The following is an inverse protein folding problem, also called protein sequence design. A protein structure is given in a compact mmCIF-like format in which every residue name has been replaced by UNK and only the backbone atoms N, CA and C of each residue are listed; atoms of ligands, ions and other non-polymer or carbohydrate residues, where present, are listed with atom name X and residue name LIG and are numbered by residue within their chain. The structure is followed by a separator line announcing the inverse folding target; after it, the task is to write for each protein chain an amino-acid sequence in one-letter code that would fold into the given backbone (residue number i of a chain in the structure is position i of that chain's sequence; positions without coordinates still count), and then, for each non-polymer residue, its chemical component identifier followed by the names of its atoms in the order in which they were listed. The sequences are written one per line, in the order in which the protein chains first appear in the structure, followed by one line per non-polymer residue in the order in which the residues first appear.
data_IF_053432051120
#
_entry.id   IF_053432051120
#
_cell.length_a   1.000
_cell.length_b   1.000
_cell.length_c   1.000
_cell.angle_alpha   90.00
_cell.angle_beta   90.00
_cell.angle_gamma   90.00
#
_symmetry.space_group_name_H-M   'P 1'
#
loop_
_entity.id
_entity.type
_entity.pdbx_description
1 polymer ?
#
# COMPACT_ATOMS: atom_id res chain seq x y z
N UNK A 1 5.61 -20.69 -11.74
CA UNK A 1 4.48 -20.70 -12.70
C UNK A 1 3.14 -20.15 -12.29
N UNK A 2 3.08 -19.81 -10.54
CA UNK A 2 1.71 -19.17 -9.84
C UNK A 2 1.77 -17.48 -9.98
N UNK A 3 3.48 -17.00 -10.30
CA UNK A 3 3.20 -15.37 -10.74
C UNK A 3 2.85 -15.35 -12.06
N UNK A 4 3.95 -16.08 -12.96
CA UNK A 4 3.66 -16.18 -14.60
C UNK A 4 2.08 -15.52 -14.79
N UNK A 5 1.48 -16.41 -14.01
CA UNK A 5 -0.01 -16.95 -14.52
C UNK A 5 -0.80 -15.40 -14.23
N UNK A 6 -0.57 -14.86 -13.31
CA UNK A 6 -0.80 -13.99 -12.41
C UNK A 6 -0.89 -12.36 -12.95
N UNK A 7 0.79 -12.39 -13.63
CA UNK A 7 1.06 -11.53 -14.88
C UNK A 7 0.44 -11.46 -16.14
N UNK A 8 0.34 -12.76 -16.69
CA UNK A 8 -0.22 -13.22 -17.63
C UNK A 8 -1.50 -12.64 -17.99
N UNK A 9 -2.54 -12.92 -16.73
CA UNK A 9 -3.61 -12.14 -16.57
C UNK A 9 -4.00 -10.61 -16.96
N UNK A 10 -2.66 -10.03 -15.88
CA UNK A 10 -2.65 -8.51 -15.84
C UNK A 10 -2.14 -8.07 -17.11
N UNK A 11 -1.61 -8.96 -18.09
CA UNK A 11 -1.02 -8.26 -19.54
C UNK A 11 -2.30 -8.53 -20.42
N UNK A 12 -2.99 -9.74 -20.22
CA UNK A 12 -4.66 -9.63 -20.47
C UNK A 12 -5.79 -8.87 -20.53
N UNK A 13 -5.60 -7.68 -19.21
CA UNK A 13 -6.77 -7.07 -18.62
C UNK A 13 -6.14 -5.75 -19.42
N UNK A 14 -4.62 -5.34 -19.23
CA UNK A 14 -4.37 -4.03 -19.97
C UNK A 14 -4.00 -3.79 -21.14
N UNK A 15 -3.80 -4.96 -21.95
CA UNK A 15 -3.87 -5.29 -23.56
C UNK A 15 -5.41 -4.90 -24.01
N UNK A 16 -6.85 -5.38 -23.25
CA UNK A 16 -7.81 -5.04 -23.58
C UNK A 16 -8.86 -3.43 -22.87
N UNK A 17 -8.38 -3.10 -21.55
CA UNK A 17 -8.89 -2.19 -21.02
C UNK A 17 -7.56 -1.05 -21.13
N UNK A 18 -6.31 -1.04 -21.18
CA UNK A 18 -5.37 0.23 -21.01
C UNK A 18 -4.97 -0.13 -19.48
N UNK A 19 -5.62 -0.48 -18.84
CA UNK A 19 -4.98 -0.78 -17.08
C UNK A 19 -5.65 -2.07 -16.23
N UNK A 20 -5.12 -1.83 -15.32
CA UNK A 20 -5.36 -3.02 -14.16
C UNK A 20 -6.35 -2.53 -13.69
N UNK A 21 -7.84 -2.82 -13.16
CA UNK A 21 -8.90 -2.26 -12.80
C UNK A 21 -8.70 -2.82 -11.08
N UNK A 22 -9.32 -2.01 -10.43
CA UNK A 22 -9.56 -2.53 -8.91
C UNK A 22 -9.40 -3.93 -8.69
N UNK A 23 -10.37 -4.17 -9.19
CA UNK A 23 -10.96 -5.88 -9.36
C UNK A 23 -11.30 -6.51 -10.51
N UNK A 24 -10.90 -7.49 -11.00
CA UNK A 24 -11.52 -8.25 -12.06
C UNK A 24 -13.66 -8.40 -11.96
N UNK A 25 -14.21 -7.30 -12.03
CA UNK A 25 -15.50 -6.84 -12.04
C UNK A 25 -15.68 -5.95 -13.24
N UNK A 26 -16.47 -5.82 -13.92
CA UNK A 26 -17.35 -5.02 -14.69
C UNK A 26 -17.72 -3.55 -13.89
N UNK A 27 -18.02 -3.10 -12.74
CA UNK A 27 -18.09 -1.63 -12.00
C UNK A 27 -16.84 -1.38 -11.77
N UNK A 28 -15.11 -1.80 -12.11
CA UNK A 28 -14.33 -1.66 -11.88
C UNK A 28 -13.39 -0.99 -13.07
N UNK A 29 -14.25 -1.64 -13.91
CA UNK A 29 -13.45 -0.56 -15.59
C UNK A 29 -13.15 0.61 -15.35
N UNK A 30 -13.84 1.75 -14.66
CA UNK A 30 -13.51 3.22 -14.49
C UNK A 30 -12.53 3.25 -13.64
N UNK A 31 -11.90 2.48 -12.56
CA UNK A 31 -11.24 2.81 -11.90
C UNK A 31 -9.50 1.81 -11.24
N UNK A 32 -9.04 2.37 -11.11
CA UNK A 32 -7.53 1.01 -11.18
C UNK A 32 -7.23 0.89 -9.43
N UNK A 33 -6.06 0.21 -8.97
CA UNK A 33 -5.24 0.65 -8.24
C UNK A 33 -3.95 1.03 -7.68
N UNK A 34 -3.07 1.31 -7.11
CA UNK A 34 -1.27 1.76 -6.67
C UNK A 34 -1.20 0.85 -7.70
N UNK A 35 -0.22 1.46 -8.89
CA UNK A 35 0.03 0.61 -10.25
C UNK A 35 1.27 -0.01 -10.00
N UNK A 36 1.55 -1.16 -9.12
CA UNK A 36 2.42 -1.81 -8.71
C UNK A 36 2.57 -3.37 -9.85
N UNK A 37 1.94 -3.54 -11.19
CA UNK A 37 2.15 -4.51 -12.13
C UNK A 37 3.75 -4.25 -12.66
N UNK A 38 4.73 -3.48 -12.97
CA UNK A 38 6.02 -2.88 -13.69
C UNK A 38 6.99 -3.49 -12.42
N UNK A 39 6.39 -3.40 -11.30
CA UNK A 39 6.82 -3.88 -10.27
C UNK A 39 7.19 -5.26 -9.67
N UNK A 40 5.74 -5.99 -9.96
CA UNK A 40 5.55 -7.28 -10.02
C UNK A 40 6.29 -8.26 -11.01
N UNK A 41 6.38 -7.66 -11.95
CA UNK A 41 7.28 -8.12 -13.28
C UNK A 41 8.53 -7.85 -13.59
N UNK A 42 9.45 -6.83 -12.44
CA UNK A 42 10.55 -6.80 -12.05
C UNK A 42 11.04 -7.83 -10.76
N UNK A 43 10.04 -8.32 -9.95
CA UNK A 43 10.33 -9.04 -9.11
C UNK A 43 10.56 -10.62 -9.82
N UNK A 44 9.84 -10.80 -10.44
CA UNK A 44 9.36 -11.98 -11.10
C UNK A 44 10.46 -12.47 -12.39
N UNK A 45 11.27 -11.15 -13.02
CA UNK A 45 12.42 -11.61 -13.74
C UNK A 45 13.80 -11.68 -13.40
N UNK A 46 13.69 -11.05 -11.79
CA UNK A 46 14.64 -10.92 -11.03
C UNK A 46 14.81 -12.99 -10.50
N UNK A 47 13.77 -13.13 -10.66
CA UNK A 47 13.72 -14.59 -9.58
C UNK A 47 13.86 -15.48 -11.09
N UNK A 48 13.62 -15.16 -11.89
CA UNK A 48 13.60 -16.21 -13.17
C UNK A 48 14.48 -16.25 -14.41
N UNK A 49 14.81 -14.89 -14.52
CA UNK A 49 15.71 -14.43 -15.67
C UNK A 49 15.08 -14.45 -17.02
N UNK A 50 13.75 -14.48 -17.25
CA UNK A 50 12.90 -14.98 -18.58
C UNK A 50 12.77 -13.56 -19.33
N UNK A 51 13.71 -13.31 -20.19
CA UNK A 51 13.80 -11.79 -21.28
C UNK A 51 12.64 -12.78 -22.24
N UNK A 52 12.71 -13.59 -22.69
CA UNK A 52 11.61 -13.65 -23.45
C UNK A 52 9.95 -13.53 -23.55
N UNK A 53 9.95 -13.72 -22.08
CA UNK A 53 8.57 -13.21 -21.30
C UNK A 53 8.17 -11.40 -21.72
N UNK A 54 9.36 -11.20 -21.27
CA UNK A 54 9.99 -9.67 -21.12
C UNK A 54 9.47 -9.00 -22.07
N UNK A 55 10.35 -9.39 -23.01
CA UNK A 55 10.06 -8.90 -24.84
C UNK A 55 8.52 -8.81 -25.19
N UNK A 56 7.75 -10.16 -25.01
CA UNK A 56 6.47 -10.23 -25.22
C UNK A 56 5.42 -8.90 -24.30
N UNK A 57 5.82 -8.51 -23.18
CA UNK A 57 5.48 -7.89 -22.39
C UNK A 57 5.44 -6.52 -22.42
N UNK A 58 6.86 -5.85 -23.13
CA UNK A 58 6.96 -4.56 -23.11
C UNK A 58 6.25 -3.57 -23.47
N UNK A 59 5.67 -3.96 -24.65
CA UNK A 59 4.75 -2.68 -25.21
C UNK A 59 2.78 -3.00 -23.97
N UNK A 60 3.06 -3.63 -23.39
CA UNK A 60 1.90 -3.59 -22.56
C UNK A 60 1.90 -3.26 -21.24
N UNK A 61 3.53 -3.13 -20.85
CA UNK A 61 3.80 -2.47 -19.55
C UNK A 61 3.91 -0.95 -19.44
N UNK A 62 4.31 -0.44 -20.65
CA UNK A 62 4.28 0.57 -21.37
C UNK A 62 3.19 1.42 -21.55
N UNK A 63 2.09 0.54 -21.78
CA UNK A 63 0.59 0.78 -21.97
C UNK A 63 0.19 1.10 -20.81
N UNK A 64 0.10 0.36 -19.67
CA UNK A 64 -0.69 0.75 -18.76
C UNK A 64 0.32 1.87 -17.40
N UNK A 65 1.66 1.96 -17.92
CA UNK A 65 2.33 3.49 -17.55
C UNK A 65 1.87 4.61 -18.57
N UNK A 66 1.64 4.55 -19.72
CA UNK A 66 0.84 5.83 -21.09
C UNK A 66 -0.68 6.21 -19.69
N UNK A 67 -1.30 4.85 -19.24
CA UNK A 67 -2.80 5.17 -18.54
C UNK A 67 -2.62 6.23 -17.78
N UNK A 68 -1.26 5.95 -16.69
CA UNK A 68 -1.23 6.44 -15.56
C UNK A 68 -0.90 7.76 -15.68
N UNK A 69 0.56 8.36 -17.15
CA UNK A 69 1.27 9.71 -17.02
C UNK A 69 0.10 10.35 -18.32
N UNK A 70 -1.16 10.02 -19.06
CA UNK A 70 -2.16 10.51 -19.29
C UNK A 70 -3.51 10.75 -18.87
N UNK A 71 -3.81 10.35 -17.85
CA UNK A 71 -5.25 10.12 -17.29
C UNK A 71 -5.26 11.05 -15.63
N UNK A 72 -4.30 10.96 -14.92
CA UNK A 72 -4.02 10.46 -13.32
C UNK A 72 -2.89 11.69 -13.24
N UNK A 73 -2.70 12.87 -14.09
CA UNK A 73 -1.59 13.26 -13.88
C UNK A 73 -1.90 15.41 -13.97
N UNK A 74 -1.18 16.07 -13.22
CA UNK A 74 -1.90 17.27 -13.02
C UNK A 74 -0.34 18.16 -13.05
N UNK A 75 -0.30 19.70 -12.80
CA UNK A 75 0.91 20.70 -12.69
C UNK A 75 0.56 21.46 -11.14
N UNK A 76 1.48 21.20 -10.88
CA UNK A 76 1.55 22.09 -9.80
C UNK A 76 2.98 22.96 -9.95
N UNK A 77 1.93 24.65 -9.99
CA UNK A 77 3.06 25.65 -9.71
C UNK A 77 3.82 25.93 -8.41
N UNK A 78 4.78 26.01 -8.73
CA UNK A 78 5.65 26.07 -7.46
C UNK A 78 6.91 26.91 -7.45
N UNK A 79 7.06 28.35 -7.12
CA UNK A 79 7.88 29.39 -7.15
C UNK A 79 7.95 29.92 -8.61
N UNK A 80 7.20 29.51 -9.63
CA UNK A 80 6.99 29.39 -11.15
C UNK A 80 8.09 28.63 -11.96
N UNK A 81 8.07 27.31 -11.54
CA UNK A 81 8.66 26.08 -11.99
C UNK A 81 7.17 25.11 -12.06
N UNK A 82 6.74 24.94 -12.52
CA UNK A 82 5.80 24.17 -13.11
C UNK A 82 6.39 22.58 -12.89
N UNK A 83 5.84 21.61 -12.08
CA UNK A 83 5.93 20.46 -11.51
C UNK A 83 4.98 19.51 -11.77
N UNK A 84 5.21 18.07 -12.92
CA UNK A 84 4.25 17.50 -13.20
C UNK A 84 4.20 16.48 -12.09
N UNK A 85 2.87 16.25 -11.21
CA UNK A 85 2.79 14.75 -10.66
C UNK A 85 1.57 14.16 -10.72
N UNK A 86 1.73 12.69 -9.76
CA UNK A 86 0.73 12.29 -10.06
C UNK A 86 -0.93 12.05 -8.98
N UNK A 87 -2.13 11.99 -9.20
CA UNK A 87 -2.93 11.82 -8.64
C UNK A 87 -3.88 11.20 -8.78
N UNK A 88 -4.59 10.65 -7.77
CA UNK A 88 -5.83 9.14 -8.09
C UNK A 88 -7.16 9.50 -8.58
N UNK A 89 -8.12 9.53 -9.50
CA UNK A 89 -8.98 10.31 -10.18
C UNK A 89 -9.66 9.29 -10.96
N UNK A 90 -11.03 9.07 -10.13
CA UNK A 90 -12.13 8.43 -10.97
C UNK A 90 -13.13 9.49 -11.67
N UNK A 91 -13.77 9.25 -12.99
CA UNK A 91 -14.65 10.14 -13.65
C UNK A 91 -15.65 9.46 -13.89
N UNK A 92 -16.07 8.36 -13.28
CA UNK A 92 -17.39 8.08 -13.76
C UNK A 92 -18.51 8.43 -12.71
N UNK A 93 -19.84 9.03 -12.99
CA UNK A 93 -20.81 9.13 -12.32
C UNK A 93 -21.94 8.07 -11.27
N UNK A 94 -22.26 8.60 -10.41
CA UNK A 94 -23.11 7.91 -9.55
C UNK A 94 -22.58 7.05 -8.37
N UNK A 95 -23.72 6.29 -7.45
CA UNK A 95 -22.74 5.75 -6.39
C UNK A 95 -22.04 4.26 -6.95
N UNK A 96 -21.33 3.62 -5.78
CA UNK A 96 -20.40 2.56 -6.22
C UNK A 96 -21.11 1.33 -6.44
N UNK A 97 -21.84 0.83 -7.02
CA UNK A 97 -22.76 -0.58 -7.58
C UNK A 97 -22.13 -1.60 -6.16
N UNK A 98 -21.25 -1.70 -5.79
CA UNK A 98 -20.60 -2.62 -4.94
C UNK A 98 -21.45 -1.99 -3.49
N UNK A 99 -21.31 -1.05 -3.29
CA UNK A 99 -21.37 -0.06 -1.61
C UNK A 99 -22.41 0.56 -2.24
N UNK A 100 -23.81 0.36 -3.11
CA UNK A 100 -24.71 1.20 -3.52
C UNK A 100 -25.57 2.00 -2.15
N UNK A 101 -25.25 1.08 -1.30
CA UNK A 101 -26.51 1.40 0.04
C UNK A 101 -25.80 2.19 0.91
N UNK A 102 -24.54 2.39 1.21
CA UNK A 102 -24.14 3.29 1.66
C UNK A 102 -23.26 4.20 1.55
N UNK A 103 -23.37 4.07 -0.24
CA UNK A 103 -22.87 5.38 -1.05
C UNK A 103 -23.94 6.55 -0.55
N UNK A 104 -25.61 5.78 -1.47
CA UNK A 104 -26.21 7.11 -1.04
C UNK A 104 -26.97 6.92 0.23
N UNK A 105 -26.84 6.92 1.32
CA UNK A 105 -27.35 6.80 2.69
C UNK A 105 -26.14 8.05 3.10
N UNK A 106 -24.51 8.06 2.43
CA UNK A 106 -23.73 8.85 3.36
C UNK A 106 -24.12 9.97 2.59
N UNK A 107 -24.59 9.91 1.31
CA UNK A 107 -24.84 11.37 0.74
C UNK A 107 -26.09 12.02 0.56
N UNK A 108 -27.01 11.24 1.98
CA UNK A 108 -28.40 11.66 1.73
C UNK A 108 -28.65 13.38 2.42
N UNK A 109 -27.82 14.00 3.10
CA UNK A 109 -27.76 15.46 3.45
C UNK A 109 -27.41 16.18 2.57
N UNK A 110 -26.26 15.66 1.06
CA UNK A 110 -26.20 16.27 0.41
C UNK A 110 -27.44 16.87 -0.16
N UNK A 111 -27.84 18.52 -0.93
CA UNK A 111 -28.68 18.76 -1.56
C UNK A 111 -29.26 18.83 -2.90
N UNK A 112 -28.03 18.94 -3.37
CA UNK A 112 -27.65 19.64 -5.25
C UNK A 112 -27.34 17.68 -5.98
N UNK A 113 -28.14 17.48 -6.87
CA UNK A 113 -27.88 16.47 -7.92
C UNK A 113 -25.44 16.32 -7.83
N UNK A 114 -24.96 17.51 -7.73
CA UNK A 114 -23.84 18.15 -8.50
C UNK A 114 -23.25 17.87 -7.32
N UNK A 115 -23.05 18.30 -5.99
CA UNK A 115 -23.01 17.67 -4.87
C UNK A 115 -22.00 16.20 -4.69
N UNK A 116 -23.66 15.39 -5.09
CA UNK A 116 -23.78 14.01 -4.69
C UNK A 116 -22.88 13.54 -5.40
N UNK A 117 -22.99 13.79 -6.94
CA UNK A 117 -22.63 12.72 -7.80
C UNK A 117 -20.76 13.55 -7.77
N UNK A 118 -20.53 14.87 -7.13
CA UNK A 118 -18.85 15.27 -6.93
C UNK A 118 -18.48 13.77 -5.46
N UNK A 119 -19.14 13.92 -4.68
CA UNK A 119 -19.45 12.91 -3.63
C UNK A 119 -18.83 11.54 -4.04
N UNK A 120 -19.76 11.11 -4.63
CA UNK A 120 -19.12 9.43 -5.17
C UNK A 120 -18.37 9.24 -5.99
N UNK A 121 -17.79 10.52 -7.00
CA UNK A 121 -16.60 10.57 -7.37
C UNK A 121 -14.83 10.56 -6.38
N UNK A 122 -15.32 10.89 -5.85
CA UNK A 122 -14.28 10.87 -4.41
C UNK A 122 -14.59 9.96 -3.42
N UNK A 123 -15.20 9.27 -3.83
CA UNK A 123 -15.19 8.45 -2.87
C UNK A 123 -14.89 6.85 -3.93
N UNK A 124 -15.14 6.75 -4.73
CA UNK A 124 -14.60 5.64 -6.07
C UNK A 124 -12.98 6.03 -5.82
N UNK A 125 -12.54 7.21 -5.88
CA UNK A 125 -11.57 7.83 -6.10
C UNK A 125 -10.69 7.28 -5.05
N UNK A 126 -11.25 7.57 -3.87
CA UNK A 126 -10.69 7.13 -2.56
C UNK A 126 -10.14 5.17 -2.83
N UNK A 127 -11.59 4.77 -3.17
CA UNK A 127 -10.82 3.06 -3.26
C UNK A 127 -10.13 2.95 -4.26
N UNK A 128 -9.51 3.57 -5.68
CA UNK A 128 -8.72 3.71 -6.37
C UNK A 128 -7.37 3.58 -6.12
N UNK A 129 -7.28 4.70 -4.32
CA UNK A 129 -6.29 4.61 -3.99
C UNK A 129 -5.87 3.52 -3.17
N UNK A 130 -6.46 2.71 -2.64
CA UNK A 130 -6.27 1.67 -1.81
C UNK A 130 -6.91 1.59 -0.36
N UNK A 131 -7.11 3.12 -0.40
CA UNK A 131 -7.43 3.62 1.12
C UNK A 131 -8.89 4.17 1.09
N UNK A 132 -9.84 3.29 1.10
CA UNK A 132 -11.27 3.30 1.35
C UNK A 132 -11.51 2.72 2.86
N UNK A 133 -11.62 3.82 3.88
CA UNK A 133 -11.22 5.44 3.78
C UNK A 133 -11.03 5.31 4.53
N UNK A 134 -10.18 6.73 4.80
CA UNK A 134 -9.24 7.47 5.52
C UNK A 134 -9.18 9.17 6.05
N UNK A 135 -9.13 9.16 7.13
CA UNK A 135 -9.17 10.50 7.45
C UNK A 135 -7.80 11.39 6.72
N UNK A 136 -6.75 10.82 5.58
CA UNK A 136 -5.94 10.86 5.19
C UNK A 136 -6.37 12.10 3.78
N UNK A 137 -7.63 11.77 3.51
CA UNK A 137 -8.14 12.12 2.28
C UNK A 137 -9.20 13.27 2.90
N UNK A 138 -9.62 13.82 4.35
CA UNK A 138 -10.09 14.77 4.21
C UNK A 138 -9.56 15.90 4.30
N UNK A 139 -10.56 16.73 3.88
CA UNK A 139 -10.20 18.40 3.89
C UNK A 139 -11.98 19.09 3.76
N UNK A 140 -11.31 19.74 5.62
CA UNK A 140 -12.24 20.33 6.15
C UNK A 140 -12.40 22.12 5.68
N UNK A 141 -13.38 22.55 5.97
CA UNK A 141 -12.88 24.41 5.67
C UNK A 141 -12.27 24.91 6.19
N UNK A 142 -11.08 24.29 6.68
CA UNK A 142 -10.11 24.92 7.34
C UNK A 142 -8.64 24.38 7.16
N UNK A 143 -9.03 23.14 6.13
CA UNK A 143 -7.45 22.28 5.54
C UNK A 143 -7.40 21.35 6.15
N UNK A 144 -7.90 20.75 7.61
CA UNK A 144 -7.45 19.75 8.24
C UNK A 144 -8.48 18.11 7.78
N UNK A 145 -7.92 17.48 8.22
CA UNK A 145 -8.32 16.35 8.15
C UNK A 145 -9.38 15.52 9.38
N UNK A 146 -10.49 16.83 10.14
CA UNK A 146 -11.59 16.64 10.82
C UNK A 146 -12.75 16.55 10.52
N UNK A 147 -13.25 15.38 10.21
CA UNK A 147 -14.35 15.38 9.64
C UNK A 147 -14.79 14.07 9.13
N UNK A 148 -16.00 13.86 8.67
CA UNK A 148 -16.39 12.20 7.83
C UNK A 148 -15.77 12.22 6.53
N UNK A 149 -16.99 10.76 5.86
CA UNK A 149 -16.78 10.94 4.62
C UNK A 149 -16.85 12.08 3.36
N UNK A 150 -17.78 13.22 3.97
CA UNK A 150 -18.40 13.97 2.76
C UNK A 150 -17.47 15.10 2.92
N UNK A 151 -16.14 14.84 3.87
CA UNK A 151 -14.89 15.89 3.66
C UNK A 151 -13.85 15.35 2.42
N UNK A 152 -14.47 13.98 2.32
CA UNK A 152 -13.49 13.54 1.33
C UNK A 152 -13.34 14.10 -0.27
N UNK A 153 -11.87 14.79 -0.22
CA UNK A 153 -11.16 15.56 -1.36
C UNK A 153 -9.85 14.92 -1.90
N UNK A 154 -10.11 13.38 -2.06
CA UNK A 154 -8.91 12.72 -2.76
C UNK A 154 -8.24 13.51 -3.93
N UNK A 155 -9.17 13.80 -5.09
CA UNK A 155 -8.42 14.49 -5.97
C UNK A 155 -7.84 15.38 -6.24
N UNK A 156 -8.27 16.63 -4.88
CA UNK A 156 -7.48 17.67 -4.39
C UNK A 156 -5.65 17.40 -3.71
N UNK A 157 -5.72 16.09 -4.01
CA UNK A 157 -4.65 15.66 -2.88
C UNK A 157 -3.60 14.87 -3.82
N UNK A 158 -2.18 15.34 -3.94
CA UNK A 158 -1.01 14.86 -4.41
C UNK A 158 -0.60 13.62 -4.02
N UNK A 159 -0.42 12.49 -3.85
CA UNK A 159 -0.31 11.69 -2.77
C UNK A 159 1.06 11.08 -2.77
N UNK A 160 1.71 10.83 -1.78
CA UNK A 160 3.16 10.49 -1.96
C UNK A 160 3.73 9.06 -2.53
N UNK A 161 2.82 8.65 -1.66
CA UNK A 161 3.09 6.95 -2.57
C UNK A 161 2.80 7.03 -4.01
N UNK A 162 1.61 7.40 -4.56
CA UNK A 162 1.62 6.87 -5.74
C UNK A 162 2.63 7.53 -6.40
N UNK A 163 3.12 8.74 -6.38
CA UNK A 163 4.16 9.57 -6.89
C UNK A 163 5.61 8.49 -6.66
N UNK A 164 6.22 8.38 -5.49
CA UNK A 164 7.14 7.08 -5.64
C UNK A 164 7.29 6.00 -6.21
N UNK A 165 5.89 5.31 -6.81
CA UNK A 165 5.62 4.22 -7.58
C UNK A 165 5.39 4.51 -8.84
N UNK A 166 4.83 5.55 -9.18
CA UNK A 166 5.31 6.05 -10.93
C UNK A 166 6.83 6.80 -11.05
N UNK A 167 7.42 7.14 -10.18
CA UNK A 167 8.97 7.59 -10.37
C UNK A 167 9.27 5.74 -10.55
N UNK A 168 9.41 4.74 -9.54
CA UNK A 168 9.63 3.50 -9.86
C UNK A 168 9.90 2.93 -10.99
N UNK A 169 8.12 2.91 -11.63
CA UNK A 169 7.69 2.06 -12.62
C UNK A 169 8.67 2.96 -13.87
N UNK A 170 8.79 3.68 -13.96
CA UNK A 170 9.93 4.98 -14.79
C UNK A 170 11.21 4.29 -14.86
N UNK A 171 11.70 4.35 -13.43
CA UNK A 171 13.11 3.46 -13.32
C UNK A 171 13.04 2.08 -13.72
N UNK A 172 12.41 0.60 -13.42
CA UNK A 172 11.98 -0.32 -13.99
C UNK A 172 11.63 -0.19 -15.82
N UNK A 173 10.92 0.53 -15.91
CA UNK A 173 11.14 0.97 -17.99
C UNK A 173 11.70 0.65 -18.60
N UNK A 174 12.55 1.84 -17.97
CA UNK A 174 14.03 2.17 -18.34
C UNK A 174 14.74 0.86 -18.20
N UNK A 175 14.98 0.35 -16.95
CA UNK A 175 16.00 -1.52 -16.79
C UNK A 175 15.89 -2.24 -17.79
N UNK A 176 14.04 -2.13 -17.94
CA UNK A 176 13.48 -3.32 -19.29
C UNK A 176 14.21 -3.33 -20.46
N UNK A 177 13.90 -1.78 -20.90
CA UNK A 177 14.23 -1.28 -22.48
C UNK A 177 15.90 -1.46 -22.30
N UNK A 178 16.51 -1.31 -21.67
CA UNK A 178 17.98 -1.36 -21.53
C UNK A 178 18.21 -2.70 -21.78
N UNK A 179 17.76 -3.83 -20.88
CA UNK A 179 17.97 -5.34 -21.08
C UNK A 179 17.45 -5.89 -22.30
N UNK A 180 16.63 -5.01 -22.87
CA UNK A 180 16.09 -5.44 -24.43
C UNK A 180 16.98 -4.55 -25.28
N UNK A 181 18.02 -4.11 -24.62
CA UNK A 181 18.99 -2.96 -26.00
C UNK A 181 18.02 -1.80 -26.56
N UNK A 182 17.11 -1.44 -25.87
CA UNK A 182 16.38 -0.39 -26.74
C UNK A 182 16.76 0.87 -25.79
N UNK A 183 17.96 1.45 -26.17
CA UNK A 183 18.60 2.80 -24.95
C UNK A 183 17.68 3.61 -25.35
N UNK A 184 16.94 4.19 -26.40
CA UNK A 184 15.90 5.32 -26.94
C UNK A 184 15.24 5.53 -25.74
N UNK A 185 14.69 4.16 -25.92
CA UNK A 185 13.19 4.25 -25.02
C UNK A 185 13.73 4.21 -23.43
N UNK A 186 15.24 3.77 -23.16
CA UNK A 186 15.41 3.50 -21.92
C UNK A 186 15.84 4.65 -21.15
N UNK A 187 15.96 5.17 -22.01
CA UNK A 187 16.95 7.50 -21.89
C UNK A 187 15.70 8.14 -21.60
N UNK A 188 14.54 7.84 -22.61
CA UNK A 188 13.51 8.56 -22.39
C UNK A 188 12.84 8.35 -20.64
N UNK A 189 12.54 7.11 -20.28
CA UNK A 189 12.05 6.54 -19.04
C UNK A 189 13.10 7.10 -17.71
N UNK A 190 14.37 7.38 -18.32
CA UNK A 190 15.42 7.62 -17.18
C UNK A 190 15.09 9.33 -17.20
N UNK A 191 14.98 10.32 -18.09
CA UNK A 191 14.59 11.43 -17.88
C UNK A 191 12.92 11.57 -17.11
N UNK A 192 12.28 10.77 -17.56
CA UNK A 192 10.94 10.95 -16.86
C UNK A 192 11.05 10.76 -15.34
N UNK A 193 11.79 9.72 -14.69
CA UNK A 193 12.67 9.02 -13.36
C UNK A 193 12.83 10.38 -12.77
N UNK A 194 13.60 11.51 -13.34
CA UNK A 194 14.84 12.84 -13.30
C UNK A 194 13.70 13.75 -13.01
N UNK A 195 12.97 14.11 -13.69
CA UNK A 195 11.43 14.94 -13.47
C UNK A 195 11.12 14.92 -12.44
N UNK A 196 10.50 13.40 -12.62
CA UNK A 196 9.65 13.00 -10.73
C UNK A 196 10.35 13.05 -9.69
N UNK A 197 11.86 12.43 -9.40
CA UNK A 197 12.29 12.93 -8.36
C UNK A 197 12.72 14.60 -7.93
N UNK A 198 12.80 15.47 -9.01
CA UNK A 198 12.75 16.90 -8.71
C UNK A 198 11.43 17.36 -8.22
N UNK A 199 9.82 16.50 -8.62
CA UNK A 199 9.21 16.96 -8.41
C UNK A 199 8.36 16.91 -6.84
N UNK A 200 9.39 15.51 -6.65
CA UNK A 200 8.58 14.83 -5.17
C UNK A 200 9.59 15.89 -3.93
N UNK A 201 10.69 16.24 -4.94
CA UNK A 201 11.70 16.75 -3.66
C UNK A 201 10.83 18.10 -3.41
N UNK A 202 10.86 18.75 -4.58
CA UNK A 202 9.97 20.80 -4.55
C UNK A 202 8.83 20.48 -3.83
N UNK A 203 8.00 19.64 -4.01
CA UNK A 203 6.26 19.55 -4.30
C UNK A 203 6.32 19.05 -2.67
N UNK A 204 6.52 17.90 -2.28
CA UNK A 204 6.12 17.12 -1.39
C UNK A 204 7.19 17.23 0.11
N UNK A 205 8.60 17.21 -0.16
CA UNK A 205 9.47 17.06 0.94
C UNK A 205 9.26 18.30 2.12
N UNK A 206 9.16 18.09 2.84
CA UNK A 206 9.05 18.78 4.01
C UNK A 206 10.42 19.15 5.18
N UNK A 207 11.62 19.81 4.52
CA UNK A 207 12.48 20.17 5.35
C UNK A 207 12.34 19.74 7.00
N UNK A 208 11.22 20.65 7.17
CA UNK A 208 11.41 21.16 8.64
C UNK A 208 10.41 19.82 9.48
N UNK A 209 9.74 18.95 8.70
CA UNK A 209 8.99 17.92 9.75
C UNK A 209 10.35 16.86 9.08
N UNK A 210 11.17 16.63 8.22
CA UNK A 210 11.93 15.68 7.82
C UNK A 210 11.25 14.54 7.27
N UNK A 211 10.48 14.77 6.00
CA UNK A 211 9.57 13.59 5.70
C UNK A 211 8.87 14.16 4.17
N UNK A 212 8.61 13.43 3.25
CA UNK A 212 7.43 13.61 2.50
C UNK A 212 6.25 13.92 3.13
N UNK A 213 5.35 14.44 2.46
CA UNK A 213 3.96 14.46 2.72
C UNK A 213 3.19 14.82 1.38
N UNK A 214 1.88 14.15 1.74
CA UNK A 214 0.89 14.35 0.58
C UNK A 214 0.39 16.28 0.80
N UNK A 215 0.53 16.73 -0.52
CA UNK A 215 0.17 18.51 -1.15
C UNK A 215 -1.11 18.34 -1.43
N UNK A 216 -1.35 18.97 -0.87
CA UNK A 216 -3.21 19.97 -1.15
C UNK A 216 -3.54 20.95 -1.78
N UNK A 217 -3.88 20.66 -3.03
CA UNK A 217 -3.63 21.49 -4.13
C UNK A 217 -4.40 23.04 -4.04
N UNK A 218 -5.96 22.43 -3.32
CA UNK A 218 -6.74 23.40 -3.14
C UNK A 218 -6.61 24.93 -2.15
N UNK A 219 -5.43 24.33 -1.00
CA UNK A 219 -4.67 24.65 0.10
C UNK A 219 -3.44 25.19 -0.58
N UNK A 220 -2.89 24.95 -1.04
CA UNK A 220 -1.26 25.17 -1.69
C UNK A 220 -0.55 25.03 0.20
N UNK A 221 -0.50 23.47 0.55
CA UNK A 221 0.13 23.09 1.36
C UNK A 221 0.42 21.67 1.90
N UNK A 222 1.53 21.77 2.40
CA UNK A 222 1.65 19.93 2.83
C UNK A 222 0.70 19.71 3.57
N UNK A 223 0.18 18.75 4.04
CA UNK A 223 -0.44 18.13 4.53
C UNK A 223 0.65 17.39 5.62
N UNK A 224 0.80 18.45 6.93
CA UNK A 224 1.67 17.53 7.65
C UNK A 224 1.04 16.77 8.99
N UNK A 225 0.54 15.64 8.61
CA UNK A 225 0.23 14.42 9.27
C UNK A 225 1.16 12.99 9.02
N UNK A 226 0.77 12.31 10.22
CA UNK A 226 1.79 10.76 10.22
C UNK A 226 1.27 10.03 8.97
N UNK A 227 1.46 9.68 8.14
CA UNK A 227 0.96 7.98 7.60
C UNK A 227 2.75 7.60 7.01
N UNK A 228 2.32 6.19 7.20
CA UNK A 228 3.05 4.86 6.79
C UNK A 228 4.15 5.47 5.05
N UNK A 229 3.23 5.35 4.24
CA UNK A 229 3.48 5.87 3.13
C UNK A 229 3.72 7.29 2.85
N UNK A 230 4.33 8.14 3.61
CA UNK A 230 5.66 9.09 3.42
C UNK A 230 6.43 8.58 3.39
N UNK A 231 6.43 7.16 3.85
CA UNK A 231 8.27 6.70 3.50
C UNK A 231 8.17 5.48 2.38
N UNK A 232 7.09 5.82 1.16
CA UNK A 232 7.30 5.47 0.21
C UNK A 232 8.47 5.43 -0.64
N UNK A 233 8.76 7.12 -0.67
CA UNK A 233 10.05 7.38 -2.02
C UNK A 233 11.28 6.76 -1.00
N UNK A 234 11.61 6.69 -0.01
CA UNK A 234 12.69 5.66 1.25
C UNK A 234 12.46 4.29 0.21
N UNK A 235 11.58 4.03 0.23
CA UNK A 235 10.83 2.32 -0.18
C UNK A 235 11.19 2.18 -1.84
N UNK A 236 11.28 3.07 -2.63
CA UNK A 236 11.01 3.24 -4.12
C UNK A 236 12.16 3.74 -4.55
N UNK A 237 12.96 4.26 -3.91
CA UNK A 237 14.50 4.92 -3.95
C UNK A 237 13.90 6.37 -4.58
N UNK A 238 12.48 7.09 -4.90
CA UNK A 238 12.28 8.37 -5.40
C UNK A 238 12.87 9.52 -4.09
N UNK A 239 14.13 9.69 -4.38
CA UNK A 239 14.86 10.91 -3.91
C UNK A 239 16.52 11.01 -4.21
N UNK A 240 16.88 12.37 -4.09
CA UNK A 240 18.14 12.20 -4.42
C UNK A 240 19.30 11.67 -4.14
N UNK A 241 20.14 9.86 -4.43
CA UNK A 241 20.29 9.22 -3.68
C UNK A 241 21.98 10.01 -3.09
N UNK A 242 22.52 10.69 -4.02
CA UNK A 242 23.79 11.95 -3.32
C UNK A 242 23.47 12.02 -2.11
N UNK A 243 22.51 12.57 -1.69
CA UNK A 243 21.85 13.16 -0.18
C UNK A 243 21.40 12.19 0.65
N UNK A 244 21.53 10.54 0.28
CA UNK A 244 20.84 9.72 0.92
C UNK A 244 20.75 10.04 2.58
N UNK A 245 21.95 9.99 3.44
CA UNK A 245 22.29 10.24 4.63
C UNK A 245 21.48 10.97 5.29
N UNK A 246 21.57 12.15 4.67
CA UNK A 246 20.33 14.08 5.29
C UNK A 246 19.29 12.93 5.16
N UNK A 247 18.21 12.51 3.89
CA UNK A 247 17.10 11.64 4.23
C UNK A 247 16.77 11.07 5.28
N UNK A 248 17.71 10.02 5.40
CA UNK A 248 17.62 8.86 6.31
C UNK A 248 17.94 9.49 7.77
N UNK A 249 18.61 10.49 7.85
CA UNK A 249 19.01 11.19 9.23
C UNK A 249 17.58 11.71 9.58
N UNK A 250 16.89 12.61 8.41
CA UNK A 250 15.78 13.27 8.76
C UNK A 250 14.51 12.38 9.01
N UNK A 251 14.52 11.18 8.76
CA UNK A 251 13.11 10.32 8.80
C UNK A 251 13.22 9.32 9.80
N UNK A 252 14.45 9.09 10.41
CA UNK A 252 14.82 8.32 11.46
C UNK A 252 14.39 9.85 12.73
N UNK A 253 14.83 10.47 12.78
CA UNK A 253 14.41 11.68 13.51
C UNK A 253 12.31 12.00 13.16
N UNK A 254 12.09 11.85 12.35
CA UNK A 254 10.91 11.94 12.08
C UNK A 254 9.94 10.72 12.99
N UNK A 255 10.39 9.84 12.56
CA UNK A 255 9.51 8.29 13.06
C UNK A 255 9.69 8.69 14.21
N UNK A 256 11.01 8.83 15.05
CA UNK A 256 10.82 8.93 16.71
C UNK A 256 9.84 10.21 17.53
N UNK A 257 10.01 11.46 16.56
CA UNK A 257 8.98 12.56 16.71
C UNK A 257 7.55 12.18 16.59
N UNK A 258 7.10 11.72 16.04
CA UNK A 258 6.00 11.33 15.69
C UNK A 258 5.34 10.25 16.88
N UNK A 259 6.41 9.40 17.47
CA UNK A 259 6.42 8.68 19.12
C UNK A 259 5.35 7.23 18.23
N UNK A 260 5.21 6.57 16.96
CA UNK A 260 4.47 5.75 16.81
C UNK A 260 5.23 4.49 17.50
N UNK A 261 6.50 4.54 17.88
CA UNK A 261 7.02 3.58 18.58
C UNK A 261 6.09 2.60 20.13
N UNK A 262 5.05 3.94 20.23
CA UNK A 262 4.34 3.03 21.68
C UNK A 262 3.17 1.83 20.94
N UNK A 263 3.18 1.87 19.85
CA UNK A 263 2.61 0.91 19.12
C UNK A 263 3.53 -0.23 19.26
N UNK A 264 2.71 -1.35 19.40
CA UNK A 264 3.12 -2.93 19.77
C UNK A 264 2.84 -4.00 18.99
N UNK A 265 2.06 -3.73 18.34
CA UNK A 265 0.92 -4.38 17.43
C UNK A 265 1.46 -4.45 16.06
N UNK A 266 2.21 -3.15 15.51
CA UNK A 266 2.50 -2.72 14.41
C UNK A 266 2.84 -1.15 13.84
N UNK A 267 2.72 -0.62 12.74
CA UNK A 267 2.78 1.06 13.10
C UNK A 267 1.43 1.22 12.48
N UNK A 268 0.44 2.41 12.91
CA UNK A 268 -0.85 2.75 12.55
C UNK A 268 -0.91 3.27 11.39
N UNK A 269 -1.52 3.16 10.65
CA UNK A 269 -1.82 3.88 9.80
C UNK A 269 -2.15 5.31 9.57
N UNK A 270 -2.74 5.94 10.73
CA UNK A 270 -2.83 7.44 10.81
C UNK A 270 -2.27 7.63 12.74
N UNK A 271 -2.55 8.76 12.81
CA UNK A 271 -2.60 8.77 14.64
C UNK A 271 -4.11 9.52 14.79
N UNK A 272 -5.03 9.41 14.30
CA UNK A 272 -6.51 9.87 14.20
C UNK A 272 -7.46 8.35 14.62
N UNK A 273 -8.09 8.68 15.36
CA UNK A 273 -9.36 7.86 15.93
C UNK A 273 -10.94 8.01 15.10
N UNK A 274 -10.85 7.62 13.87
CA UNK A 274 -12.27 8.42 12.74
C UNK A 274 -13.23 6.48 12.78
N UNK A 275 -12.96 5.97 13.34
CA UNK A 275 -13.75 4.60 13.19
C UNK A 275 -13.52 3.94 11.33
N UNK A 276 -12.72 4.66 10.29
CA UNK A 276 -12.69 4.35 9.34
C UNK A 276 -11.32 3.20 9.37
N UNK A 277 -11.45 2.46 8.08
CA UNK A 277 -10.47 1.31 8.58
C UNK A 277 -8.98 1.29 8.00
N UNK A 278 -8.66 2.79 7.40
CA UNK A 278 -7.76 2.83 7.01
C UNK A 278 -7.06 3.94 7.32
N UNK A 279 -7.16 4.10 8.95
CA UNK A 279 -7.24 5.01 10.21
C UNK A 279 -6.99 3.98 11.60
N UNK A 280 -5.89 5.06 12.40
CA UNK A 280 -5.81 4.21 13.76
C UNK A 280 -7.10 4.08 14.56
N UNK A 281 -7.11 2.79 14.92
CA UNK A 281 -5.74 2.01 15.32
C UNK A 281 -5.22 0.99 14.60
N UNK A 282 -5.71 0.88 13.31
CA UNK A 282 -5.05 -0.02 12.58
C UNK A 282 -3.81 -0.15 11.92
N UNK A 283 -3.14 -1.57 12.11
CA UNK A 283 -2.17 -1.55 10.99
C UNK A 283 -2.37 -2.39 9.31
N UNK A 284 -2.25 -1.99 8.79
CA UNK A 284 -1.81 -2.74 7.40
C UNK A 284 -0.54 -3.55 6.90
N UNK A 285 -0.52 -4.51 6.39
CA UNK A 285 0.34 -5.17 6.10
C UNK A 285 1.01 -4.52 5.07
N UNK A 286 0.86 -3.98 3.74
CA UNK A 286 1.19 -3.38 3.01
C UNK A 286 2.13 -1.82 3.40
N UNK A 287 1.52 -1.12 4.44
CA UNK A 287 2.29 -0.06 4.98
C UNK A 287 3.29 -0.63 5.86
N UNK A 288 3.23 -1.20 6.39
CA UNK A 288 4.32 -2.32 7.52
C UNK A 288 5.78 -2.54 6.16
N UNK A 289 5.44 -2.98 5.07
CA UNK A 289 6.18 -3.17 4.16
C UNK A 289 6.85 -2.16 3.36
N UNK A 290 6.29 -1.19 3.18
CA UNK A 290 6.92 0.13 3.04
C UNK A 290 7.86 0.97 3.75
N UNK A 291 7.34 1.01 5.07
CA UNK A 291 8.08 1.81 5.91
C UNK A 291 9.71 0.30 6.27
N UNK A 292 9.60 -0.80 6.45
CA UNK A 292 10.25 -1.80 7.37
C UNK A 292 11.57 -2.01 6.09
N UNK A 293 10.88 -2.38 4.39
CA UNK A 293 11.97 -2.89 3.53
C UNK A 293 12.21 -1.38 3.06
N UNK A 294 11.83 -0.24 3.46
CA UNK A 294 12.14 0.83 2.85
C UNK A 294 13.47 1.67 3.77
N UNK A 295 13.13 1.09 5.18
CA UNK A 295 14.45 1.68 6.28
C UNK A 295 15.38 0.46 6.39
N UNK A 296 15.02 -0.66 5.94
CA UNK A 296 16.40 -1.81 4.87
C UNK A 296 17.05 -1.37 3.99
N UNK A 297 16.60 -1.53 3.06
CA UNK A 297 16.99 -0.75 2.34
C UNK A 297 18.09 -0.31 1.91
N UNK A 298 17.88 0.80 3.38
CA UNK A 298 19.18 2.19 3.28
C UNK A 298 20.44 1.94 3.41
N UNK A 299 20.72 0.16 3.91
CA UNK A 299 21.92 0.12 4.24
C UNK A 299 22.59 1.15 5.21
N UNK A 300 21.64 2.00 6.25
CA UNK A 300 22.32 2.68 7.19
C UNK A 300 22.02 1.71 8.40
N UNK A 301 22.61 1.69 9.54
CA UNK A 301 22.93 0.60 10.51
C UNK A 301 21.73 1.11 11.30
N UNK A 302 21.18 2.30 11.42
CA UNK A 302 20.29 2.95 12.52
C UNK A 302 19.17 2.61 12.17
N UNK A 303 18.60 2.91 10.31
CA UNK A 303 17.59 2.61 9.58
C UNK A 303 17.44 0.87 9.93
N UNK A 304 18.59 0.22 9.21
CA UNK A 304 18.13 -1.55 9.25
C UNK A 304 17.59 -1.62 10.54
N UNK A 305 18.11 -1.07 12.15
CA UNK A 305 17.59 -1.59 13.40
C UNK A 305 16.40 -1.06 13.79
N UNK A 306 15.92 0.03 12.82
CA UNK A 306 14.79 0.16 13.27
C UNK A 306 13.91 -0.56 12.36
N UNK A 307 14.10 -1.06 11.00
CA UNK A 307 13.71 -2.25 10.39
C UNK A 307 13.56 -3.21 11.15
N UNK A 308 14.25 -3.76 11.69
CA UNK A 308 14.33 -5.07 12.62
C UNK A 308 12.83 -4.69 13.57
N UNK A 309 13.56 -3.92 14.38
CA UNK A 309 12.51 -3.64 15.73
C UNK A 309 11.20 -3.87 15.13
N UNK A 310 10.82 -2.82 14.04
CA UNK A 310 9.08 -2.88 13.48
C UNK A 310 8.92 -4.44 12.54
N UNK A 311 9.88 -5.04 12.05
CA UNK A 311 9.51 -6.05 11.83
C UNK A 311 9.15 -7.57 12.83
N UNK A 312 10.13 -7.33 14.09
CA UNK A 312 9.88 -8.36 14.83
C UNK A 312 8.03 -7.83 15.86
N UNK A 313 8.20 -6.74 15.55
CA UNK A 313 6.92 -6.47 16.69
C UNK A 313 5.49 -6.88 15.34
N UNK A 314 5.49 -6.56 14.41
CA UNK A 314 4.73 -7.25 13.05
C UNK A 314 4.71 -8.34 13.08
N UNK A 315 5.70 -9.18 12.95
CA UNK A 315 5.33 -10.81 13.19
C UNK A 315 5.10 -11.49 14.01
N UNK A 316 5.57 -10.97 15.33
CA UNK A 316 5.02 -11.85 16.59
C UNK A 316 3.60 -11.59 16.45
N UNK A 317 2.83 -9.94 16.41
CA UNK A 317 1.65 -9.59 16.17
C UNK A 317 0.74 -10.69 15.43
N UNK A 318 1.30 -10.89 14.32
CA UNK A 318 0.73 -11.40 13.42
C UNK A 318 0.91 -13.29 13.90
N UNK A 319 1.89 -13.62 14.63
CA UNK A 319 2.14 -15.07 14.85
C UNK A 319 1.38 -15.52 15.99
N UNK A 320 0.99 -14.53 17.03
CA UNK A 320 0.43 -14.82 18.42
C UNK A 320 -1.32 -14.85 17.77
N UNK A 321 -1.60 -14.02 17.10
CA UNK A 321 -2.96 -13.84 16.38
C UNK A 321 -3.48 -15.52 15.54
N UNK A 322 -2.53 -15.76 14.82
CA UNK A 322 -2.69 -17.16 14.16
C UNK A 322 -2.19 -18.34 15.01
N UNK A 323 -1.59 -18.39 16.23
CA UNK A 323 -1.66 -19.12 17.43
C UNK A 323 -3.15 -19.64 18.19
N UNK A 324 -3.83 -17.86 18.33
CA UNK A 324 -4.68 -18.20 19.05
C UNK A 324 -5.85 -18.62 18.13
N UNK A 325 -6.21 -17.75 16.97
CA UNK A 325 -7.51 -18.00 16.16
C UNK A 325 -7.02 -19.01 15.20
N UNK A 326 -5.65 -19.76 14.64
CA UNK A 326 -5.72 -20.14 13.62
C UNK A 326 -5.78 -19.94 12.42
N UNK A 327 -5.89 -18.63 12.28
CA UNK A 327 -6.16 -17.80 11.37
C UNK A 327 -5.42 -16.38 11.18
N UNK A 328 -4.80 -16.12 9.81
CA UNK A 328 -4.03 -14.65 9.43
C UNK A 328 -5.50 -13.75 9.16
N UNK A 329 -5.23 -12.56 9.39
CA UNK A 329 -6.00 -11.14 9.24
C UNK A 329 -5.87 -10.30 8.07
N UNK A 330 -6.60 -10.00 7.58
CA UNK A 330 -6.50 -8.50 7.01
C UNK A 330 -5.89 -7.47 7.07
N UNK A 331 -6.08 -6.83 8.17
CA UNK A 331 -5.41 -6.13 9.27
C UNK A 331 -5.88 -6.22 11.09
N UNK A 332 -4.55 -5.73 11.13
CA UNK A 332 -4.16 -6.20 13.16
C UNK A 332 -4.42 -4.71 13.83
N UNK A 333 -4.55 -4.90 15.02
CA UNK A 333 -4.34 -3.35 15.60
C UNK A 333 -2.67 -2.99 16.33
N UNK A 334 -2.85 -2.36 15.78
CA UNK A 334 -1.44 -1.30 16.38
C UNK A 334 -1.39 -1.59 17.53
N UNK A 335 -2.29 -1.08 18.39
CA UNK A 335 -1.81 -1.04 19.91
C UNK A 335 -1.87 -2.12 20.35
N UNK A 336 -2.51 -3.27 20.09
CA UNK A 336 -2.41 -4.74 21.15
C UNK A 336 -1.61 -5.98 20.19
N UNK A 337 -0.90 -6.58 20.32
CA UNK A 337 -0.06 -7.87 20.12
C UNK A 337 -1.39 -9.16 19.94
N UNK A 338 -1.19 -9.30 18.82
CA UNK A 338 -2.12 -10.67 18.11
C UNK A 338 -3.85 -10.63 18.08
N UNK A 339 -4.21 -8.92 17.73
CA UNK A 339 -5.25 -8.60 18.06
C UNK A 339 -5.59 -8.41 16.46
N UNK A 340 -6.62 -8.20 16.55
CA UNK A 340 -7.28 -7.71 14.92
C UNK A 340 -7.43 -6.85 14.82
N UNK A 341 -7.74 -5.68 13.64
CA UNK A 341 -8.45 -4.61 13.50
C UNK A 341 -9.71 -4.64 13.45
N UNK A 342 -10.17 -3.67 13.48
CA UNK A 342 -11.63 -3.27 13.33
C UNK A 342 -11.93 -1.56 11.84
N UNK A 343 -12.85 -1.93 11.98
CA UNK A 343 -13.96 -0.44 11.79
C UNK A 343 -13.97 -0.35 9.88
N UNK A 344 -14.37 0.78 8.99
CA UNK A 344 -14.97 0.76 8.01
C UNK A 344 -16.29 0.24 7.65
N UNK A 345 -16.69 0.04 6.41
CA UNK A 345 -18.38 -0.35 5.84
C UNK A 345 -18.59 -2.01 6.25
N UNK A 346 -17.46 -3.28 6.49
CA UNK A 346 -17.63 -4.43 6.42
C UNK A 346 -16.60 -5.14 7.49
N UNK A 347 -16.73 -6.31 7.99
CA UNK A 347 -16.37 -6.94 9.19
C UNK A 347 -14.74 -7.84 8.31
N UNK A 348 -14.10 -7.86 9.30
CA UNK A 348 -12.76 -8.02 9.08
C UNK A 348 -13.07 -9.50 8.57
N UNK A 349 -11.60 -9.45 6.80
CA UNK A 349 -11.14 -10.65 6.17
C UNK A 349 -10.29 -11.71 6.94
N UNK A 350 -10.77 -12.80 6.65
CA UNK A 350 -9.69 -13.94 6.84
C UNK A 350 -8.65 -14.76 6.30
N UNK A 351 -7.75 -14.92 6.36
CA UNK A 351 -6.86 -15.41 4.91
C UNK A 351 -5.37 -15.06 4.82
N UNK A 352 -4.74 -13.37 4.83
CA UNK A 352 -5.19 -12.75 3.94
C UNK A 352 -3.95 -12.53 2.75
N UNK A 353 -4.12 -12.50 1.61
CA UNK A 353 -2.73 -12.47 0.58
C UNK A 353 -1.98 -12.08 1.23
N UNK A 354 -2.21 -10.49 1.74
CA UNK A 354 -0.69 -9.51 1.69
C UNK A 354 -0.09 -10.21 3.16
N UNK A 355 -0.95 -10.20 3.49
CA UNK A 355 -0.64 -10.57 5.30
C UNK A 355 0.47 -11.87 4.91
N UNK A 356 -0.34 -12.81 5.01
CA UNK A 356 0.80 -13.99 4.33
C UNK A 356 2.56 -13.65 3.37
N UNK A 357 1.53 -13.08 2.68
CA UNK A 357 2.79 -12.48 1.78
C UNK A 357 4.34 -12.08 2.70
N UNK A 358 3.63 -10.48 3.11
CA UNK A 358 4.59 -9.82 3.67
C UNK A 358 4.92 -10.27 5.11
N UNK A 359 4.84 -11.01 6.05
CA UNK A 359 5.13 -12.33 7.07
C UNK A 359 6.29 -12.70 6.51
N UNK A 360 5.91 -13.97 5.11
CA UNK A 360 6.93 -14.93 4.14
C UNK A 360 8.39 -13.82 3.75
N UNK A 361 7.86 -12.83 3.44
CA UNK A 361 9.44 -11.34 3.20
C UNK A 361 10.23 -11.38 3.95
N UNK A 362 9.28 -10.71 5.47
CA UNK A 362 9.61 -10.68 6.87
C UNK A 362 11.20 -11.33 7.09
N UNK A 363 10.41 -13.13 7.46
CA UNK A 363 10.94 -13.81 7.44
C UNK A 363 12.13 -14.19 6.99
N UNK A 364 11.67 -14.26 5.57
CA UNK A 364 12.85 -14.34 4.81
C UNK A 364 13.91 -13.03 4.94
N UNK A 365 14.02 -11.81 5.08
CA UNK A 365 14.97 -10.83 5.62
C UNK A 365 15.32 -10.59 7.23
N UNK A 366 14.77 -11.30 7.91
CA UNK A 366 15.00 -11.40 9.06
C UNK A 366 14.81 -12.52 10.06
N UNK A 367 14.70 -13.39 9.51
CA UNK A 367 14.66 -15.04 9.78
C UNK A 367 15.84 -15.55 10.43
N UNK A 368 17.29 -15.26 10.52
CA UNK A 368 18.13 -15.43 10.89
C UNK A 368 18.70 -14.94 12.35
N UNK A 369 17.95 -13.61 12.66
CA UNK A 369 18.06 -12.79 13.70
C UNK A 369 16.55 -13.24 14.62
N UNK A 370 15.40 -12.97 14.41
CA UNK A 370 14.38 -13.60 14.91
C UNK A 370 14.12 -14.58 16.06
N UNK A 371 13.90 -14.11 17.20
CA UNK A 371 13.85 -15.46 18.22
C UNK A 371 11.95 -15.63 18.52
N UNK A 372 11.66 -16.81 18.48
CA UNK A 372 10.58 -17.64 18.73
C UNK A 372 10.92 -16.89 20.72
N UNK A 373 10.50 -16.26 21.71
CA UNK A 373 10.38 -16.17 22.65
C UNK A 373 9.75 -17.58 23.03
N UNK A 374 10.97 -18.34 24.56
CA UNK A 374 10.63 -19.03 25.37
C UNK A 374 9.49 -18.53 25.68
N UNK A 375 8.69 -19.86 26.43
CA UNK A 375 6.81 -19.54 27.53
C UNK A 375 7.70 -18.42 28.05
N UNK A 376 6.04 -17.91 28.67
CA UNK A 376 6.91 -16.79 29.22
C UNK A 376 6.45 -17.46 30.65
N UNK A 377 7.56 -16.67 31.95
CA UNK A 377 7.61 -17.14 32.96
C UNK A 377 5.78 -17.31 33.53
N UNK A 378 5.17 -18.42 34.36
CA UNK A 378 3.93 -18.56 34.97
C UNK A 378 4.34 -17.42 36.10
N UNK A 379 3.28 -16.44 36.10
CA UNK A 379 2.84 -15.77 37.15
C UNK A 379 1.25 -16.27 37.57
N UNK A 380 1.16 -16.36 38.60
CA UNK A 380 0.05 -17.39 38.91
C UNK A 380 -1.01 -16.56 38.77
N UNK A 381 -2.37 -16.97 38.17
CA UNK A 381 -3.57 -16.71 37.41
C UNK A 381 -4.74 -16.52 38.61
N UNK A 382 -4.63 -15.41 38.76
CA UNK A 382 -6.06 -14.99 39.53
C UNK A 382 -7.21 -14.89 38.39
N UNK A 383 -8.25 -16.39 38.60
CA UNK A 383 -8.87 -16.54 38.37
C UNK A 383 -10.35 -15.94 38.22
N UNK A 384 -10.89 -15.22 37.23
CA UNK A 384 -12.53 -15.13 36.98
C UNK A 384 -12.93 -15.27 35.42
N UNK A 385 -12.88 -16.52 35.50
CA UNK A 385 -13.69 -16.85 34.14
C UNK A 385 -15.12 -16.95 33.78
N UNK A 386 -15.73 -15.56 33.07
CA UNK A 386 -17.06 -16.14 32.55
C UNK A 386 -17.15 -16.20 31.13
N UNK A 387 -18.10 -17.29 31.29
CA UNK A 387 -17.76 -18.00 29.89
C UNK A 387 -19.37 -17.73 28.98
N UNK A 388 -19.08 -17.64 27.12
CA UNK A 388 -20.06 -17.42 26.62
C UNK A 388 -19.48 -18.03 25.83
N UNK A 389 -20.13 -19.68 25.20
CA UNK A 389 -19.74 -20.30 24.49
C UNK A 389 -20.50 -20.61 23.28
N UNK A 390 -20.36 -20.61 22.05
CA UNK A 390 -21.48 -20.99 20.69
C UNK A 390 -22.39 -20.85 20.54
N UNK A 391 -22.56 -19.66 19.36
CA UNK A 391 -23.18 -19.58 18.34
C UNK A 391 -22.99 -18.64 16.84
N UNK A 392 -22.23 -19.22 15.66
CA UNK A 392 -22.67 -18.44 14.84
C UNK A 392 -21.35 -18.88 13.63
N UNK A 393 -21.63 -20.45 13.86
CA UNK A 393 -21.39 -20.97 12.27
C UNK A 393 -22.18 -20.84 10.88
N UNK A 394 -21.70 -20.37 9.93
CA UNK A 394 -22.90 -20.50 8.97
C UNK A 394 -23.19 -19.28 8.47
N UNK A 395 -22.60 -18.67 7.66
CA UNK A 395 -22.97 -18.12 6.21
C UNK A 395 -22.35 -16.67 5.76
N UNK A 396 -21.41 -16.63 4.88
CA UNK A 396 -21.10 -15.76 4.12
C UNK A 396 -19.70 -16.22 3.30
N UNK A 397 -19.94 -16.85 2.37
CA UNK A 397 -19.42 -17.28 1.27
C UNK A 397 -19.70 -16.67 0.00
N UNK A 398 -18.90 -15.24 -0.24
CA UNK A 398 -19.15 -14.43 -1.27
C UNK A 398 -19.22 -13.10 -0.77
N UNK A 399 -17.81 -12.29 -0.87
CA UNK A 399 -17.18 -11.42 -1.32
C UNK A 399 -15.56 -11.59 -1.05
N UNK A 400 -14.87 -12.50 -1.20
CA UNK A 400 -13.60 -13.07 -0.71
C UNK A 400 -12.61 -13.14 -2.33
N UNK A 401 -12.82 -12.74 -3.21
CA UNK A 401 -12.05 -12.92 -4.36
C UNK A 401 -11.60 -11.66 -5.58
N UNK A 402 -11.94 -10.24 -4.64
CA UNK A 402 -11.06 -9.14 -5.50
C UNK A 402 -9.98 -8.73 -5.01
N UNK A 403 -9.66 -9.01 -3.52
CA UNK A 403 -8.51 -8.48 -2.54
C UNK A 403 -7.22 -9.13 -3.26
N UNK A 404 -7.02 -10.29 -3.76
CA UNK A 404 -6.37 -11.61 -3.47
C UNK A 404 -5.09 -10.86 -4.49
N UNK A 405 -5.30 -10.46 -5.32
CA UNK A 405 -4.40 -10.80 -6.96
C UNK A 405 -3.26 -9.91 -6.80
N UNK A 406 -2.90 -8.56 -6.37
CA UNK A 406 -1.66 -8.32 -5.82
C UNK A 406 -0.62 -8.47 -4.98
N UNK A 407 -1.41 -9.42 -4.32
CA UNK A 407 -0.78 -9.52 -2.43
C UNK A 407 0.09 -10.78 -2.83
N UNK A 408 -0.76 -11.68 -3.39
CA UNK A 408 -0.65 -13.08 -3.92
C UNK A 408 0.82 -13.33 -4.90
N UNK A 409 0.96 -11.99 -5.96
CA UNK A 409 2.08 -11.75 -6.92
C UNK A 409 3.46 -12.04 -5.74
N UNK A 410 3.46 -10.69 -4.51
CA UNK A 410 4.65 -10.85 -3.73
C UNK A 410 4.96 -12.17 -3.36
N UNK A 411 3.77 -12.86 -2.34
CA UNK A 411 4.23 -14.21 -1.61
C UNK A 411 4.61 -15.22 -2.83
N UNK A 412 4.28 -15.24 -4.16
CA UNK A 412 4.51 -16.47 -5.23
C UNK A 412 5.89 -15.90 -5.86
N UNK A 413 5.92 -14.50 -6.08
CA UNK A 413 7.55 -14.48 -6.46
C UNK A 413 8.66 -15.00 -5.72
N UNK A 414 8.19 -15.03 -4.00
CA UNK A 414 9.54 -15.30 -2.86
C UNK A 414 9.66 -16.76 -3.29
N UNK A 415 8.35 -17.48 -3.12
CA UNK A 415 8.94 -18.86 -3.29
C UNK A 415 9.77 -19.90 -4.77
N UNK A 416 9.88 -18.48 -6.09
CA UNK A 416 10.75 -18.72 -7.01
C UNK A 416 12.29 -18.20 -6.21
N UNK A 417 12.13 -17.12 -5.76
CA UNK A 417 13.31 -16.23 -5.28
C UNK A 417 14.50 -17.49 -4.54
N UNK A 418 13.86 -18.24 -3.63
CA UNK A 418 14.26 -18.86 -2.50
C UNK A 418 14.24 -20.22 -2.10
N UNK A 419 14.08 -20.76 -3.73
CA UNK A 419 13.51 -22.98 -3.85
C UNK A 419 13.36 -23.37 -2.48
N UNK A 420 11.94 -22.40 -2.06
CA UNK A 420 11.17 -23.56 -0.93
C UNK A 420 10.70 -24.45 -1.43
N UNK A 421 11.07 -25.71 -1.71
CA UNK A 421 10.22 -27.16 -1.91
C UNK A 421 10.03 -27.33 -0.49
N UNK A 422 8.26 -27.15 -0.33
CA UNK A 422 7.99 -28.16 0.71
C UNK A 422 8.29 -29.32 0.61
N UNK A 423 9.15 -30.03 1.42
CA UNK A 423 8.90 -31.57 1.15
C UNK A 423 7.83 -32.02 2.08
N UNK A 424 6.27 -32.88 0.82
CA UNK A 424 5.58 -33.02 0.89
C UNK A 424 6.32 -34.48 1.60
N UNK A 425 7.03 -35.11 1.50
CA UNK A 425 7.20 -36.54 2.12
C UNK A 425 7.12 -36.37 3.85
N UNK A 426 6.08 -37.57 3.59
CA UNK A 426 5.75 -38.18 5.03
C UNK A 426 4.53 -37.53 5.41
N UNK A 427 3.57 -37.52 4.59
CA UNK A 427 1.76 -38.09 5.38
C UNK A 427 1.58 -39.49 6.17
N UNK A 428 1.77 -39.68 6.80
CA UNK A 428 0.74 -41.46 7.29
C UNK A 428 -0.17 -41.65 6.53
N UNK A 429 -0.79 -42.36 5.61
CA UNK A 429 -2.14 -42.77 5.51
C UNK A 429 -2.45 -43.50 6.44
N UNK A 430 -3.57 -42.99 6.99
CA UNK A 430 -4.63 -44.14 8.45
C UNK A 430 -5.57 -43.80 7.72
#
# INVERSE_FOLDING_TARGET
DTVKGMLSNFLSIVRRYGMIPNGGRLYYLMRSQPPLFIPMFDAYLEATGDTDFLEDSIETLEKEFDFWMKNHTVTIDKDGVNYRLAVYRDQSSGPRPESYREDVYSAQWLHSEEDRDRFYSELKTAAESGWDFSTRWFINSNGSTVGNLTNTRIKSIVPVDLNAIIYWNAKLLSKFQRRLNNTVAADKYESIAKEWIEAVEKVLWHDEVGSWLDYDMDNHMKRDYFYPSNLAPLWTGCYDQSRKDYYVTSILKYLDKTNIKVNVGGIPTTLVHSGEQWDYPNAWPPLQYIVIVGLESTGDEAAKRAAYDWAEKWIRSNYEAYVSTKAMFEKYDATVIGETGGGGEYEVQLGFGWSNGVVMELLSLFGDRLQSRAEPEEHPANSARNSYDSLRQVVSIGIAFAGTVAAGCLGAVLCAKYQLRPKYDNIPTS
#
